data_IF_301246554790
#
_entry.id   IF_301246554790
#
_cell.length_a   1.000
_cell.length_b   1.000
_cell.length_c   1.000
_cell.angle_alpha   90.00
_cell.angle_beta   90.00
_cell.angle_gamma   90.00
#
_symmetry.space_group_name_H-M   'P 1'
#
loop_
_entity.id
_entity.type
_entity.pdbx_description
1 polymer ?
#
# COMPACT_ATOMS: atom_id res chain seq x y z
N UNK A 1 -10.43 8.66 -7.12
CA UNK A 1 -9.84 6.50 -8.18
C UNK A 1 -11.18 5.98 -7.75
N UNK A 2 -11.72 5.27 -8.57
CA UNK A 2 -12.75 3.94 -8.23
C UNK A 2 -12.44 2.83 -7.76
N UNK A 3 -11.44 3.11 -6.28
CA UNK A 3 -11.50 1.64 -5.74
C UNK A 3 -12.43 1.86 -4.32
N UNK A 4 -12.36 1.23 -3.74
CA UNK A 4 -13.19 0.64 -2.41
C UNK A 4 -12.55 -0.13 -1.74
N UNK A 5 -12.09 0.50 -0.37
CA UNK A 5 -11.46 0.14 0.99
C UNK A 5 -12.46 -0.56 1.57
N UNK A 6 -12.82 -1.96 1.85
CA UNK A 6 -13.62 -2.49 2.83
C UNK A 6 -12.65 -2.91 3.55
N UNK A 7 -12.56 -2.14 5.26
CA UNK A 7 -11.65 -2.98 6.42
C UNK A 7 -12.41 -4.00 6.93
N UNK A 8 -13.55 -4.13 6.61
CA UNK A 8 -14.33 -5.70 7.90
C UNK A 8 -13.98 -6.63 7.30
N UNK A 9 -14.10 -6.61 5.64
CA UNK A 9 -14.03 -7.48 4.53
C UNK A 9 -12.64 -7.75 4.63
N UNK A 10 -12.05 -6.66 4.46
CA UNK A 10 -10.10 -6.55 4.16
C UNK A 10 -9.93 -7.31 2.38
N UNK A 11 -11.00 -6.04 1.63
CA UNK A 11 -10.71 -6.26 0.10
C UNK A 11 -10.64 -4.63 -0.44
N UNK A 12 -9.84 -4.88 -1.24
CA UNK A 12 -9.83 -3.71 -2.11
C UNK A 12 -10.69 -3.97 -3.24
N UNK A 13 -11.67 -2.97 -3.46
CA UNK A 13 -13.11 -3.72 -4.45
C UNK A 13 -13.05 -2.35 -5.68
N UNK A 14 -13.34 -2.81 -6.72
CA UNK A 14 -13.14 -1.86 -7.96
C UNK A 14 -13.91 -2.28 -9.00
N UNK A 15 -15.05 -1.71 -9.04
CA UNK A 15 -16.50 -2.23 -10.27
C UNK A 15 -16.72 -3.93 -9.52
N UNK A 16 -16.95 -5.04 -10.32
CA UNK A 16 -17.03 -6.05 -9.92
C UNK A 16 -15.97 -6.82 -9.52
N UNK A 17 -14.79 -6.03 -9.22
CA UNK A 17 -13.58 -7.07 -9.13
C UNK A 17 -12.99 -6.69 -7.37
N UNK A 18 -13.00 -7.98 -7.53
CA UNK A 18 -12.24 -7.94 -5.43
C UNK A 18 -10.81 -8.68 -5.52
N UNK A 19 -10.31 -7.73 -4.64
CA UNK A 19 -8.75 -8.02 -4.17
C UNK A 19 -8.90 -8.56 -2.34
N UNK A 20 -8.61 -9.54 -1.93
CA UNK A 20 -8.47 -9.53 -0.44
C UNK A 20 -7.25 -9.19 -0.88
N UNK A 21 -6.90 -8.25 0.77
CA UNK A 21 -5.71 -7.93 1.29
C UNK A 21 -5.37 -7.67 2.92
N UNK A 22 -4.81 -7.60 3.05
CA UNK A 22 -3.63 -8.18 4.25
C UNK A 22 -4.19 -6.73 5.49
N UNK A 23 -4.54 -6.98 6.64
CA UNK A 23 -4.51 -5.80 7.88
C UNK A 23 -3.37 -4.74 7.23
N UNK A 24 -2.38 -5.18 6.88
CA UNK A 24 -0.99 -4.24 6.99
C UNK A 24 -1.27 -3.88 5.86
N UNK A 25 -1.80 -3.90 5.09
CA UNK A 25 -1.97 -3.72 3.49
C UNK A 25 -3.20 -2.84 3.21
N UNK A 26 -4.14 -2.87 4.40
CA UNK A 26 -4.92 -2.04 4.73
C UNK A 26 -4.46 -0.45 5.51
N UNK A 27 -3.68 -0.63 5.95
CA UNK A 27 -3.37 0.15 6.60
C UNK A 27 -2.35 0.96 5.77
N UNK A 28 -1.33 0.30 4.80
CA UNK A 28 -0.46 1.16 3.92
C UNK A 28 -1.34 2.10 2.92
N UNK A 29 -2.84 1.26 2.43
CA UNK A 29 -3.45 2.26 1.63
C UNK A 29 -4.10 3.39 2.02
N UNK A 30 -4.19 3.24 3.54
CA UNK A 30 -5.30 4.36 4.05
C UNK A 30 -4.18 5.33 4.48
N UNK A 31 -3.18 5.10 4.90
CA UNK A 31 -2.17 6.19 5.37
C UNK A 31 -1.35 6.73 4.34
N UNK A 32 -1.55 6.32 2.88
CA UNK A 32 -1.33 7.12 1.73
C UNK A 32 -2.30 7.76 1.12
N UNK A 33 -3.61 7.37 1.11
CA UNK A 33 -4.80 7.89 1.01
C UNK A 33 -5.09 9.50 1.84
N UNK A 34 -4.62 9.15 3.00
CA UNK A 34 -4.73 10.53 4.01
C UNK A 34 -3.81 11.54 3.84
N UNK A 35 -2.89 10.98 3.27
CA UNK A 35 -1.57 11.89 3.39
C UNK A 35 -1.59 12.62 2.14
N UNK A 36 -1.00 13.73 1.98
CA UNK A 36 -1.10 15.24 1.00
C UNK A 36 0.28 14.86 -0.04
N UNK A 37 1.11 14.38 1.19
CA UNK A 37 2.52 14.32 0.44
C UNK A 37 2.87 13.01 0.27
N UNK A 38 4.17 12.31 -0.59
CA UNK A 38 4.46 11.36 -0.17
C UNK A 38 5.28 10.77 0.65
N UNK A 39 5.05 9.36 1.12
CA UNK A 39 5.46 9.23 2.38
C UNK A 39 6.58 8.12 2.08
N UNK A 40 8.01 8.18 3.07
CA UNK A 40 8.90 7.94 3.06
C UNK A 40 9.18 6.14 3.40
N UNK A 41 10.01 5.38 3.37
CA UNK A 41 9.85 4.42 3.43
C UNK A 41 10.28 3.99 5.14
N UNK A 42 10.95 4.86 5.19
CA UNK A 42 11.18 5.00 7.20
C UNK A 42 10.27 5.40 7.53
N UNK A 43 9.56 6.01 7.22
CA UNK A 43 8.10 6.38 7.69
C UNK A 43 6.55 5.34 7.97
N UNK A 44 7.10 4.90 6.66
CA UNK A 44 6.28 3.34 6.28
C UNK A 44 6.74 2.70 7.29
N UNK A 45 8.02 1.98 7.39
CA UNK A 45 8.14 1.09 7.90
C UNK A 45 8.01 1.24 9.10
N UNK A 46 8.62 2.47 10.13
CA UNK A 46 7.82 2.79 11.47
C UNK A 46 6.45 2.78 12.00
N UNK A 47 5.54 3.20 11.37
CA UNK A 47 4.22 3.32 11.23
C UNK A 47 3.34 2.27 11.20
N UNK A 48 3.34 1.48 9.83
CA UNK A 48 3.00 0.46 9.66
C UNK A 48 3.24 -1.05 10.11
N UNK A 49 4.89 -1.12 10.03
CA UNK A 49 5.15 -2.63 10.37
C UNK A 49 5.63 -2.37 11.82
N UNK A 50 6.20 -1.02 11.98
CA UNK A 50 6.05 -1.44 13.83
C UNK A 50 7.93 -1.73 13.77
N UNK A 51 8.92 -1.88 12.77
CA UNK A 51 10.22 -2.18 12.60
C UNK A 51 10.94 -1.03 13.24
N UNK A 52 11.90 -1.58 14.37
CA UNK A 52 12.97 -0.56 14.72
C UNK A 52 13.62 0.33 13.36
N UNK A 53 14.13 1.38 13.89
CA UNK A 53 15.03 2.11 12.37
C UNK A 53 16.20 1.32 12.00
N UNK A 54 16.60 0.44 13.52
CA UNK A 54 18.18 -0.53 12.61
C UNK A 54 17.55 -1.59 11.63
N UNK A 55 16.27 -1.85 11.32
CA UNK A 55 15.80 -2.74 10.14
C UNK A 55 15.62 -2.26 8.61
N UNK A 56 16.55 -3.58 7.80
CA UNK A 56 16.48 -2.72 6.31
C UNK A 56 15.24 -2.35 5.70
N UNK A 57 15.01 -1.38 5.47
CA UNK A 57 13.98 -0.70 4.45
C UNK A 57 13.66 -1.48 2.81
N UNK A 58 14.49 -2.96 3.16
CA UNK A 58 14.12 -3.45 1.90
C UNK A 58 12.49 -4.86 2.36
N UNK A 59 12.65 -4.66 3.56
CA UNK A 59 11.31 -5.09 4.09
C UNK A 59 10.10 -4.44 3.73
N UNK A 60 10.17 -3.70 3.59
CA UNK A 60 9.20 -2.65 3.25
C UNK A 60 8.99 -2.59 1.70
N UNK A 61 10.29 -2.32 1.01
CA UNK A 61 9.88 -2.57 -0.45
C UNK A 61 9.57 -3.69 -0.71
N UNK A 62 9.69 -5.09 -0.37
CA UNK A 62 9.52 -6.33 -0.83
C UNK A 62 7.94 -6.09 -0.48
N UNK A 63 6.88 -6.07 0.88
CA UNK A 63 5.94 -5.59 1.10
C UNK A 63 5.06 -5.04 -0.01
N UNK A 64 5.47 -3.73 -0.40
CA UNK A 64 5.14 -2.71 -1.39
C UNK A 64 4.63 -3.80 -2.73
N UNK A 65 5.87 -4.18 -2.99
CA UNK A 65 6.22 -4.25 -4.62
C UNK A 65 5.10 -5.82 -4.41
N UNK A 66 4.66 -6.45 -3.10
CA UNK A 66 3.81 -7.42 -3.65
C UNK A 66 2.40 -6.88 -3.85
N UNK A 67 2.14 -6.11 -2.74
CA UNK A 67 0.86 -5.37 -3.02
C UNK A 67 0.35 -4.47 -4.44
N UNK A 68 2.06 -4.40 -4.51
CA UNK A 68 1.69 -3.88 -6.30
C UNK A 68 1.30 -4.44 -7.52
N UNK A 69 2.09 -5.86 -7.17
CA UNK A 69 1.75 -7.07 -8.36
C UNK A 69 -0.02 -7.39 -8.02
N UNK A 70 -0.17 -7.53 -6.78
CA UNK A 70 -1.47 -7.75 -6.55
C UNK A 70 -2.76 -7.19 -7.22
N UNK A 71 -2.46 -5.58 -7.44
CA UNK A 71 -3.27 -4.81 -7.46
C UNK A 71 -3.53 -5.08 -9.28
N UNK A 72 -1.74 -4.86 -9.49
CA UNK A 72 -1.53 -4.93 -11.55
C UNK A 72 -2.24 -6.08 -11.84
N UNK A 73 -2.13 -7.75 -11.32
CA UNK A 73 -2.54 -8.40 -11.43
C UNK A 73 -3.70 -9.11 -11.54
N UNK A 74 -4.42 -7.89 -10.52
CA UNK A 74 -6.00 -8.64 -10.41
C UNK A 74 -6.94 -7.66 -11.18
N UNK A 75 -6.69 -5.94 -11.06
CA UNK A 75 -7.03 -5.03 -11.66
C UNK A 75 -6.13 -4.33 -12.60
N UNK A 76 -5.45 -5.14 -13.29
CA UNK A 76 -4.65 -4.29 -14.44
C UNK A 76 -4.04 -2.99 -14.63
N UNK A 77 -3.69 -2.11 -13.30
CA UNK A 77 -3.76 -1.08 -12.45
C UNK A 77 -1.87 -1.05 -12.11
N UNK A 78 -1.46 -0.37 -12.90
CA UNK A 78 0.55 -0.43 -12.00
C UNK A 78 0.49 0.46 -11.60
N UNK A 79 -0.62 1.75 -11.88
CA UNK A 79 -0.20 2.99 -11.40
C UNK A 79 -0.55 3.34 -9.89
N UNK A 80 -1.86 2.42 -9.26
CA UNK A 80 -2.37 2.77 -7.73
C UNK A 80 -1.67 3.00 -6.82
N UNK A 81 -0.13 2.59 -6.75
CA UNK A 81 1.18 2.84 -5.77
C UNK A 81 1.83 4.02 -6.46
N UNK A 82 2.21 4.78 -6.49
CA UNK A 82 3.29 5.79 -7.32
C UNK A 82 4.64 5.84 -6.27
N UNK A 83 5.48 5.36 -6.76
CA UNK A 83 6.88 5.14 -6.08
C UNK A 83 7.56 6.43 -6.97
N UNK A 84 8.05 7.76 -6.14
CA UNK A 84 8.52 8.55 -6.12
C UNK A 84 10.12 8.96 -5.65
N UNK A 85 11.12 10.15 -5.69
CA UNK A 85 12.33 9.67 -4.80
C UNK A 85 11.98 10.38 -3.43
N UNK A 86 10.77 10.71 -3.47
CA UNK A 86 10.22 11.27 -1.82
C UNK A 86 9.52 10.08 -1.69
N UNK A 87 9.35 9.61 -2.32
CA UNK A 87 8.52 8.25 -1.21
C UNK A 87 7.26 7.44 -2.08
N UNK A 88 6.33 7.09 -1.50
CA UNK A 88 5.08 6.17 -2.17
C UNK A 88 4.23 7.14 -2.41
N UNK A 89 2.67 7.26 -2.96
CA UNK A 89 1.83 7.48 -2.95
C UNK A 89 0.83 7.12 -3.20
N UNK A 90 -0.81 7.38 -3.43
CA UNK A 90 -1.56 7.27 -4.39
C UNK A 90 -2.11 8.45 -5.26
#
# INVERSE_FOLDING_TARGET
KNYILDKNERILKKNNTFLKITEKEIDFIEILNSSTKPLSKDFILKNIWNYSTDTDTHTVETHIYRLRQKIKDKFKDSNFIKNSKKGYSL
#
